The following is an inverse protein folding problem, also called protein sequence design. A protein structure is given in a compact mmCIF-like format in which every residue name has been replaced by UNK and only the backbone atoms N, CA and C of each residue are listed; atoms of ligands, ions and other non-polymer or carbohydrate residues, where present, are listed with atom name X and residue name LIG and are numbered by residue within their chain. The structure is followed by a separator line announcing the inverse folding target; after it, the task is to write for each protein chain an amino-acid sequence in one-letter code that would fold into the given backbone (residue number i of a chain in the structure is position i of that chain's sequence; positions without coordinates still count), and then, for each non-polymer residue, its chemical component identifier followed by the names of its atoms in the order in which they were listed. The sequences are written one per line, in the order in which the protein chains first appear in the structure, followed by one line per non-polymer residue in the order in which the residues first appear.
data_IF_606371071241
#
_entry.id   IF_606371071241
#
_cell.length_a   1.000
_cell.length_b   1.000
_cell.length_c   1.000
_cell.angle_alpha   90.00
_cell.angle_beta   90.00
_cell.angle_gamma   90.00
#
_symmetry.space_group_name_H-M   'P 1'
#
loop_
_entity.id
_entity.type
_entity.pdbx_description
1 polymer ?
#
# COMPACT_ATOMS: atom_id res chain seq x y z
N UNK A 1 -34.99 13.06 -4.34
CA UNK A 1 -33.38 12.81 -4.45
C UNK A 1 -33.25 11.24 -4.61
N UNK A 2 -32.47 10.65 -5.26
CA UNK A 2 -32.47 9.55 -5.83
C UNK A 2 -30.98 9.13 -5.26
N UNK A 3 -31.22 8.12 -4.09
CA UNK A 3 -29.87 7.87 -3.15
C UNK A 3 -29.15 6.61 -4.30
N UNK A 4 -27.79 6.65 -4.90
CA UNK A 4 -26.99 6.16 -5.83
C UNK A 4 -26.52 5.27 -4.98
N UNK A 5 -26.76 4.10 -4.84
CA UNK A 5 -26.18 2.62 -4.29
C UNK A 5 -24.75 2.36 -5.11
N UNK A 6 -23.70 2.04 -4.36
CA UNK A 6 -22.45 1.75 -4.71
C UNK A 6 -22.33 0.02 -5.80
N UNK A 7 -22.53 -0.34 -6.99
CA UNK A 7 -22.11 -1.54 -7.70
C UNK A 7 -21.36 -2.38 -7.09
N UNK A 8 -20.45 -1.86 -6.06
CA UNK A 8 -19.48 -2.76 -5.72
C UNK A 8 -19.72 -2.73 -4.05
N UNK A 9 -18.93 -3.37 -3.41
CA UNK A 9 -18.96 -3.40 -1.64
C UNK A 9 -17.83 -4.26 -1.52
N UNK A 10 -17.10 -4.14 -0.47
CA UNK A 10 -16.41 -4.81 0.55
C UNK A 10 -16.41 -4.88 1.83
N UNK A 11 -16.13 -5.71 2.15
CA UNK A 11 -16.07 -6.05 4.01
C UNK A 11 -14.68 -5.20 4.57
N UNK A 12 -15.69 -4.30 5.66
CA UNK A 12 -14.31 -3.71 6.81
C UNK A 12 -14.11 -4.55 7.61
N UNK A 13 -12.93 -5.07 8.72
CA UNK A 13 -12.30 -5.91 9.38
C UNK A 13 -11.99 -5.33 10.24
N UNK A 14 -12.24 -5.30 11.50
CA UNK A 14 -11.23 -4.43 12.32
C UNK A 14 -10.12 -4.89 13.06
N UNK A 15 -9.10 -4.51 12.95
CA UNK A 15 -7.71 -5.39 13.50
C UNK A 15 -6.79 -4.56 14.67
N UNK A 16 -6.80 -5.28 15.75
CA UNK A 16 -5.92 -5.32 17.02
C UNK A 16 -4.94 -4.71 16.35
N UNK A 17 -4.22 -3.72 16.69
CA UNK A 17 -2.35 -3.36 17.04
C UNK A 17 -1.88 -3.23 18.10
N UNK A 18 -0.47 -4.02 18.25
CA UNK A 18 -0.06 -3.45 19.26
C UNK A 18 0.20 -1.76 19.71
N UNK A 19 -0.18 -1.73 21.13
CA UNK A 19 -0.37 -0.58 21.82
C UNK A 19 -1.55 -0.32 22.09
N UNK A 20 -2.52 -0.96 21.66
CA UNK A 20 -4.33 -1.25 22.15
C UNK A 20 -5.02 -0.53 21.27
N UNK A 21 -4.20 -0.02 19.47
CA UNK A 21 -5.06 0.90 19.04
C UNK A 21 -5.79 -0.60 18.24
N UNK A 22 -6.82 0.08 17.45
CA UNK A 22 -7.64 -0.52 16.17
C UNK A 22 -7.02 -0.08 14.90
N UNK A 23 -7.01 -0.89 13.81
CA UNK A 23 -6.41 -0.78 12.64
C UNK A 23 -7.80 -1.30 11.63
N UNK A 24 -8.50 -0.40 11.18
CA UNK A 24 -9.72 -0.38 9.95
C UNK A 24 -8.74 -0.87 8.48
N UNK A 25 -9.07 -2.47 8.38
CA UNK A 25 -9.03 -2.91 7.02
C UNK A 25 -9.81 -3.28 6.34
N UNK A 26 -10.02 -2.47 5.28
CA UNK A 26 -10.38 -3.03 4.04
C UNK A 26 -10.59 -4.18 3.14
N UNK A 27 -11.22 -5.36 2.88
CA UNK A 27 -11.17 -6.53 2.81
C UNK A 27 -11.02 -6.37 0.89
N UNK A 28 -10.07 -6.15 0.16
CA UNK A 28 -9.90 -6.18 -1.16
C UNK A 28 -9.62 -6.94 -1.62
N UNK A 29 -9.83 -8.39 -1.43
CA UNK A 29 -9.55 -9.61 -2.04
C UNK A 29 -10.38 -9.88 -3.05
N UNK A 30 -11.78 -9.43 -3.73
CA UNK A 30 -12.51 -9.62 -4.54
C UNK A 30 -12.16 -8.65 -5.69
N UNK A 31 -11.92 -7.33 -5.42
CA UNK A 31 -11.48 -6.44 -6.39
C UNK A 31 -10.17 -6.66 -6.75
N UNK A 32 -9.52 -6.95 -5.95
CA UNK A 32 -7.77 -7.42 -6.38
C UNK A 32 -7.81 -8.54 -7.33
N UNK A 33 -8.83 -9.48 -7.38
CA UNK A 33 -8.89 -10.35 -8.37
C UNK A 33 -9.55 -9.95 -9.78
N UNK A 34 -10.31 -9.18 -9.64
CA UNK A 34 -11.38 -7.79 -10.32
C UNK A 34 -10.38 -7.42 -11.42
N UNK A 35 -9.25 -6.80 -10.69
CA UNK A 35 -7.84 -5.58 -11.32
C UNK A 35 -7.08 -6.58 -12.12
N UNK A 36 -6.31 -6.50 -13.27
CA UNK A 36 -5.45 -6.78 -13.81
C UNK A 36 -4.14 -6.18 -13.15
N UNK A 37 -2.79 -7.28 -12.96
CA UNK A 37 -2.07 -6.91 -12.16
C UNK A 37 -1.34 -5.73 -12.94
N UNK A 38 -0.73 -4.86 -12.36
CA UNK A 38 0.12 -3.58 -12.85
C UNK A 38 2.00 -4.44 -12.65
N UNK A 39 2.68 -4.48 -13.85
CA UNK A 39 3.91 -4.98 -13.82
C UNK A 39 5.11 -3.76 -13.58
N UNK A 40 4.95 -2.74 -12.53
CA UNK A 40 5.58 -1.83 -12.20
C UNK A 40 6.72 -2.69 -11.68
N UNK A 41 8.13 -2.74 -12.56
CA UNK A 41 9.09 -3.31 -11.84
C UNK A 41 9.86 -2.59 -11.03
N UNK A 42 9.91 -3.23 -10.20
CA UNK A 42 10.64 -2.49 -8.75
C UNK A 42 11.84 -2.77 -8.95
N UNK A 43 13.34 -2.05 -9.04
CA UNK A 43 14.69 -2.03 -9.00
C UNK A 43 15.22 -3.02 -7.96
N UNK A 44 15.87 -3.70 -8.41
CA UNK A 44 16.30 -5.00 -7.45
C UNK A 44 17.32 -3.99 -6.42
N UNK A 45 17.30 -4.86 -5.19
CA UNK A 45 18.08 -3.94 -3.83
C UNK A 45 19.67 -3.88 -4.58
N UNK A 46 20.20 -4.91 -4.84
CA UNK A 46 21.66 -4.93 -5.51
C UNK A 46 22.33 -3.67 -6.21
N UNK A 47 20.84 -3.50 -7.09
CA UNK A 47 21.09 -2.02 -8.77
C UNK A 47 21.30 -1.14 -7.51
N UNK A 48 19.77 -0.93 -6.37
CA UNK A 48 19.85 0.48 -5.57
C UNK A 48 21.13 0.36 -4.79
N UNK A 49 21.83 -0.31 -4.42
CA UNK A 49 23.41 -0.51 -3.22
C UNK A 49 23.75 -0.10 -4.21
N UNK A 50 24.45 -0.86 -5.42
CA UNK A 50 25.46 -0.30 -6.52
C UNK A 50 25.51 1.04 -6.92
N UNK A 51 24.42 1.45 -7.24
CA UNK A 51 23.84 2.95 -7.47
C UNK A 51 24.52 3.95 -6.29
N UNK A 52 24.16 3.95 -5.36
CA UNK A 52 24.65 4.21 -4.26
C UNK A 52 25.97 4.66 -3.54
N UNK A 53 26.94 3.15 -3.70
CA UNK A 53 27.77 3.08 -3.15
C UNK A 53 29.57 3.96 -3.01
N UNK A 54 28.90 5.27 -4.11
CA UNK A 54 29.67 6.11 -4.15
C UNK A 54 29.51 7.53 -3.81
N UNK A 55 28.00 7.35 -2.90
CA UNK A 55 27.39 8.63 -2.52
C UNK A 55 28.39 8.43 -1.09
N UNK A 56 28.52 9.79 -0.92
CA UNK A 56 29.49 10.23 0.78
C UNK A 56 28.44 10.46 1.56
N UNK A 57 26.99 10.74 1.22
CA UNK A 57 26.10 11.61 1.97
C UNK A 57 24.39 10.50 1.45
N UNK A 58 24.02 9.96 2.60
CA UNK A 58 22.98 9.33 2.02
C UNK A 58 21.71 10.20 2.83
N UNK A 59 20.61 10.11 2.21
CA UNK A 59 19.29 10.35 3.00
C UNK A 59 18.20 9.90 2.69
N UNK A 60 17.45 9.45 3.94
CA UNK A 60 16.25 8.66 3.90
C UNK A 60 14.63 9.45 3.90
N UNK A 61 14.29 9.47 3.07
CA UNK A 61 12.90 10.10 3.59
C UNK A 61 11.73 8.69 3.38
N UNK A 62 10.78 8.76 4.82
CA UNK A 62 9.71 7.90 5.02
C UNK A 62 8.63 8.57 4.55
N UNK A 63 7.93 7.53 3.36
CA UNK A 63 6.27 8.16 3.09
C UNK A 63 5.42 7.22 3.54
N UNK A 64 5.18 7.42 4.99
CA UNK A 64 4.40 6.78 5.98
C UNK A 64 3.27 6.27 5.88
N UNK A 65 2.32 7.73 5.27
CA UNK A 65 1.07 7.84 4.67
C UNK A 65 1.05 8.04 2.97
N UNK A 66 1.81 7.08 2.35
CA UNK A 66 1.68 7.39 0.60
C UNK A 66 0.25 7.15 -0.15
N UNK A 67 -0.48 6.06 1.34
CA UNK A 67 -1.52 5.64 0.41
C UNK A 67 -2.76 6.14 1.20
N UNK A 68 -2.82 7.04 1.64
CA UNK A 68 -3.56 7.83 2.65
C UNK A 68 -3.92 9.49 2.54
#
# INVERSE_FOLDING_TARGET
MEIQFPKWLSNVVLVPKPGGKWRMCIDFRDLNKSCPKDFYMLPKIDQLVDSTSRCELLSMMNVSQGYH
#
